data_IF_780953263904
#
_entry.id   IF_780953263904
#
_cell.length_a   1.000
_cell.length_b   1.000
_cell.length_c   1.000
_cell.angle_alpha   90.00
_cell.angle_beta   90.00
_cell.angle_gamma   90.00
#
_symmetry.space_group_name_H-M   'P 1'
#
loop_
_entity.id
_entity.type
_entity.pdbx_description
1 polymer ?
#
# COMPACT_ATOMS: atom_id res chain seq x y z
N UNK A 1 -6.57 17.83 -0.19
CA UNK A 1 -6.09 16.59 0.11
C UNK A 1 -7.14 15.47 -0.36
N UNK A 2 -6.36 14.76 -1.05
CA UNK A 2 -7.00 13.74 -1.42
C UNK A 2 -7.60 12.65 -0.70
N UNK A 3 -8.11 11.67 -0.91
CA UNK A 3 -8.58 10.72 -0.06
C UNK A 3 -8.11 9.34 -0.62
N UNK A 4 -7.90 8.28 0.35
CA UNK A 4 -7.83 7.16 0.00
C UNK A 4 -9.04 6.22 -0.32
N UNK A 5 -8.93 5.85 -1.74
CA UNK A 5 -9.98 4.65 -2.47
C UNK A 5 -9.78 3.39 -2.87
N UNK A 6 -10.75 2.80 -2.92
CA UNK A 6 -10.66 1.36 -3.29
C UNK A 6 -11.34 1.47 -4.41
N UNK A 7 -10.19 1.23 -5.87
CA UNK A 7 -10.84 1.70 -6.64
C UNK A 7 -11.80 0.35 -7.13
N UNK A 8 -12.87 -0.15 -7.90
CA UNK A 8 -13.99 -0.53 -8.19
C UNK A 8 -13.73 -1.97 -8.45
N UNK A 9 -12.96 -1.88 -9.26
CA UNK A 9 -12.24 -3.41 -10.03
C UNK A 9 -11.30 -4.18 -8.53
N UNK A 10 -11.08 -3.57 -7.48
CA UNK A 10 -10.59 -4.44 -6.31
C UNK A 10 -11.27 -4.30 -5.19
N UNK A 11 -11.06 -5.88 -4.98
CA UNK A 11 -11.66 -5.84 -3.29
C UNK A 11 -10.45 -6.17 -2.34
N UNK A 12 -10.92 -5.74 -0.84
CA UNK A 12 -9.87 -5.28 0.17
C UNK A 12 -10.31 -5.79 1.50
N UNK A 13 -10.15 -6.84 1.65
CA UNK A 13 -10.79 -7.52 3.31
C UNK A 13 -9.70 -6.64 4.40
N UNK A 14 -8.99 -6.09 4.12
CA UNK A 14 -8.05 -6.09 5.45
C UNK A 14 -6.33 -6.67 5.20
N UNK A 15 -6.45 -8.10 4.89
CA UNK A 15 -5.72 -8.82 5.02
C UNK A 15 -5.10 -9.32 3.53
N UNK A 16 -6.41 -9.80 2.10
CA UNK A 16 -5.64 -9.69 0.85
C UNK A 16 -6.73 -8.20 -0.15
N UNK A 17 -5.92 -8.05 -0.87
CA UNK A 17 -5.98 -7.00 -1.79
C UNK A 17 -5.95 -7.72 -3.07
N UNK A 18 -6.93 -7.64 -4.18
CA UNK A 18 -6.94 -8.67 -5.54
C UNK A 18 -8.29 -8.58 -5.93
N UNK A 19 -7.92 -8.08 -7.28
CA UNK A 19 -9.07 -7.79 -8.22
C UNK A 19 -10.52 -8.75 -8.52
N UNK A 20 -11.42 -8.17 -8.24
CA UNK A 20 -13.11 -8.61 -8.30
C UNK A 20 -12.81 -9.72 -9.34
N UNK A 21 -12.54 -9.72 -10.64
CA UNK A 21 -12.65 -10.84 -11.72
C UNK A 21 -11.39 -11.38 -11.86
N UNK A 22 -11.45 -12.67 -12.18
CA UNK A 22 -9.96 -13.21 -12.70
C UNK A 22 -8.92 -13.18 -11.04
N UNK A 23 -9.39 -13.23 -10.03
CA UNK A 23 -8.53 -13.28 -9.16
C UNK A 23 -7.44 -14.41 -9.18
N UNK A 24 -6.09 -14.57 -8.85
CA UNK A 24 -4.99 -15.82 -8.69
C UNK A 24 -4.20 -15.23 -7.40
N UNK A 25 -3.40 -16.11 -7.41
CA UNK A 25 -2.59 -16.16 -6.20
C UNK A 25 -1.15 -14.90 -6.60
N UNK A 26 -1.22 -14.74 -8.13
CA UNK A 26 -0.08 -14.11 -8.96
C UNK A 26 -0.48 -12.80 -8.94
N UNK A 27 -1.97 -12.04 -8.71
CA UNK A 27 -2.22 -10.56 -9.17
C UNK A 27 -2.66 -10.58 -7.36
N UNK A 28 -2.62 -11.39 -6.72
CA UNK A 28 -3.02 -10.82 -4.77
C UNK A 28 -2.14 -10.65 -4.43
N UNK A 29 -2.24 -9.26 -3.57
CA UNK A 29 -1.41 -9.18 -2.53
C UNK A 29 -2.18 -9.20 -1.09
N UNK A 30 -0.91 -9.99 -0.06
CA UNK A 30 -1.09 -9.70 1.23
C UNK A 30 -0.28 -8.57 2.20
N UNK A 31 -1.22 -8.73 3.43
CA UNK A 31 -0.61 -7.81 4.76
C UNK A 31 -0.89 -8.84 5.90
N UNK A 32 0.43 -9.37 5.99
CA UNK A 32 0.38 -10.50 7.66
C UNK A 32 0.71 -9.44 8.82
N UNK A 33 0.37 -8.45 8.79
CA UNK A 33 0.65 -7.58 10.00
C UNK A 33 1.70 -6.59 9.72
N UNK A 34 3.26 -6.83 8.99
CA UNK A 34 4.77 -6.35 9.07
C UNK A 34 4.59 -6.38 7.57
N UNK A 35 4.58 -7.40 6.49
CA UNK A 35 4.89 -7.72 5.15
C UNK A 35 3.46 -6.94 4.15
N UNK A 36 4.02 -6.41 3.14
CA UNK A 36 3.00 -6.22 1.69
C UNK A 36 3.85 -6.85 1.03
N UNK A 37 3.05 -8.06 0.45
CA UNK A 37 4.25 -9.10 -0.63
C UNK A 37 2.77 -9.27 -2.06
N UNK A 38 3.35 -9.99 -2.54
CA UNK A 38 2.19 -10.82 -3.34
C UNK A 38 2.25 -12.16 -2.93
N UNK A 39 0.78 -12.83 -2.97
CA UNK A 39 0.73 -13.64 -2.43
C UNK A 39 1.25 -14.77 -3.23
N UNK A 40 1.67 -15.20 -4.28
CA UNK A 40 2.79 -15.94 -5.05
C UNK A 40 4.00 -15.18 -5.36
N UNK A 41 4.96 -15.93 -5.42
CA UNK A 41 6.40 -15.32 -5.70
C UNK A 41 7.00 -14.05 -5.18
N UNK A 42 6.69 -14.27 -3.92
CA UNK A 42 7.06 -13.07 -2.84
C UNK A 42 8.72 -13.32 -3.02
N UNK A 43 9.52 -11.95 -2.72
CA UNK A 43 10.84 -11.72 -2.92
C UNK A 43 11.26 -10.26 -1.95
N UNK A 44 12.38 -10.08 -1.14
CA UNK A 44 12.75 -8.97 -0.74
C UNK A 44 12.69 -8.23 -1.64
N UNK A 45 13.18 -7.50 -3.09
CA UNK A 45 12.60 -6.99 -4.32
C UNK A 45 11.05 -6.29 -4.26
N UNK A 46 9.86 -6.90 -4.51
CA UNK A 46 8.75 -6.68 -4.42
C UNK A 46 7.98 -7.05 -2.96
N UNK A 47 8.45 -6.90 -2.27
CA UNK A 47 7.80 -7.16 -0.51
C UNK A 47 8.70 -5.91 -0.07
N UNK A 48 6.93 -5.12 0.92
CA UNK A 48 7.30 -3.86 1.30
C UNK A 48 7.39 -3.66 3.11
N UNK A 49 7.24 -3.44 3.77
CA UNK A 49 7.08 -3.02 4.85
C UNK A 49 6.98 -2.09 5.61
N UNK A 50 5.43 -2.60 6.47
CA UNK A 50 5.19 -1.37 7.65
C UNK A 50 5.48 -1.48 8.95
N UNK A 51 5.78 -1.13 9.70
CA UNK A 51 6.03 -1.05 10.79
C UNK A 51 5.05 0.09 12.01
N UNK A 52 3.81 -0.17 10.98
CA UNK A 52 2.78 1.23 12.02
C UNK A 52 3.28 2.93 11.80
N UNK A 53 4.62 3.39 11.27
CA UNK A 53 4.77 4.40 11.15
C UNK A 53 5.47 5.03 9.89
N UNK A 54 5.80 3.52 9.44
CA UNK A 54 6.48 3.57 7.69
C UNK A 54 6.26 2.67 7.18
N UNK A 55 6.05 3.00 5.72
CA UNK A 55 5.64 2.45 4.50
C UNK A 55 6.64 1.90 3.38
N UNK A 56 7.39 1.20 3.46
CA UNK A 56 8.69 1.04 2.43
C UNK A 56 9.12 -0.66 1.75
N UNK A 57 9.82 -0.05 0.97
CA UNK A 57 10.12 -1.57 0.46
C UNK A 57 11.41 -2.42 1.07
N UNK A 58 11.29 -3.28 1.67
CA UNK A 58 12.18 -4.33 2.31
C UNK A 58 13.69 -4.24 1.77
N UNK A 59 13.64 -4.52 -0.07
CA UNK A 59 15.05 -3.81 0.10
C UNK A 59 15.62 -2.79 -1.21
N UNK A 60 16.16 -2.16 -0.71
CA UNK A 60 16.66 -0.26 -1.31
C UNK A 60 15.67 0.72 -0.77
N UNK A 61 15.34 0.55 0.41
CA UNK A 61 14.34 1.54 1.41
C UNK A 61 15.45 3.11 1.31
N UNK A 62 14.77 4.25 1.38
CA UNK A 62 15.27 5.52 0.76
C UNK A 62 13.96 6.19 0.84
N UNK A 63 14.29 7.53 1.46
CA UNK A 63 13.08 8.68 1.79
C UNK A 63 12.77 8.94 0.38
N UNK A 64 12.90 8.47 -1.19
CA UNK A 64 12.19 8.75 -1.87
C UNK A 64 11.11 7.83 -2.50
N UNK A 65 10.91 6.54 -1.93
CA UNK A 65 10.26 5.87 -2.17
C UNK A 65 9.83 5.12 -0.57
N UNK A 66 9.87 5.62 0.24
CA UNK A 66 9.41 5.46 1.06
C UNK A 66 8.17 6.13 1.64
N UNK A 67 7.12 6.22 2.42
CA UNK A 67 5.65 6.42 2.95
C UNK A 67 5.62 6.76 4.54
N UNK A 68 5.22 8.07 5.01
CA UNK A 68 5.31 8.07 6.39
C UNK A 68 3.53 8.07 6.91
N UNK A 69 3.52 7.35 7.48
CA UNK A 69 2.10 7.58 8.22
C UNK A 69 1.82 8.51 9.61
N UNK A 70 1.30 9.17 9.82
CA UNK A 70 1.24 10.70 10.64
C UNK A 70 -0.37 11.12 10.79
N UNK A 71 -0.68 9.82 11.73
CA UNK A 71 -1.94 9.48 12.56
C UNK A 71 -3.04 8.93 11.43
N UNK A 72 -3.97 9.64 10.69
CA UNK A 72 -5.42 9.19 9.59
C UNK A 72 -4.24 9.47 8.62
N UNK A 73 -3.33 9.75 8.18
CA UNK A 73 -2.90 10.20 6.67
C UNK A 73 -1.51 9.55 6.44
N UNK A 74 -1.39 9.09 5.29
CA UNK A 74 0.03 9.00 4.44
C UNK A 74 0.43 9.88 3.68
N UNK A 75 1.90 10.18 3.55
CA UNK A 75 2.23 11.11 2.60
C UNK A 75 3.77 10.22 2.23
N UNK A 76 4.58 11.06 1.19
CA UNK A 76 6.07 10.80 0.75
C UNK A 76 6.90 11.02 2.07
N UNK A 77 7.88 10.24 2.38
CA UNK A 77 8.78 10.75 3.53
C UNK A 77 9.46 12.29 2.47
N UNK A 78 9.66 12.23 1.51
CA UNK A 78 10.36 12.97 0.33
C UNK A 78 9.47 14.00 0.01
N UNK A 79 9.73 15.14 -0.24
CA UNK A 79 8.93 16.28 -0.72
C UNK A 79 6.91 15.63 -0.53
N UNK A 80 6.90 15.90 0.33
CA UNK A 80 5.52 15.93 0.91
C UNK A 80 4.64 17.48 0.57
N UNK A 81 3.42 16.90 0.55
CA UNK A 81 2.82 18.18 -0.13
C UNK A 81 1.09 17.58 0.05
N UNK A 82 0.06 19.31 -0.05
CA UNK A 82 -1.26 18.87 0.39
C UNK A 82 -1.84 17.69 -1.03
N UNK A 83 -1.35 17.46 -1.80
CA UNK A 83 -1.71 17.25 -3.51
C UNK A 83 -0.99 15.55 -3.26
N UNK A 84 -0.08 15.17 -2.55
CA UNK A 84 0.53 13.85 -2.70
C UNK A 84 0.32 13.42 -1.01
N UNK A 85 -0.28 14.06 -0.23
CA UNK A 85 -0.49 13.36 1.07
C UNK A 85 -2.06 13.27 1.17
N UNK A 86 -1.94 11.70 1.77
CA UNK A 86 -4.10 11.24 1.47
C UNK A 86 -4.25 10.95 2.80
N UNK A 87 -5.49 10.97 2.97
CA UNK A 87 -6.28 10.30 4.42
C UNK A 87 -6.64 9.16 4.10
N UNK A 88 -6.74 8.23 5.08
CA UNK A 88 -7.27 6.55 4.61
C UNK A 88 -8.60 6.80 4.70
N UNK A 89 -9.73 7.81 4.98
CA UNK A 89 -10.80 7.58 4.80
C UNK A 89 -11.61 6.24 5.63
N UNK A 90 -11.01 5.66 6.70
CA UNK A 90 -11.26 4.29 7.11
C UNK A 90 -11.20 3.21 6.22
N UNK A 91 -10.06 3.50 5.59
CA UNK A 91 -9.42 2.36 4.47
C UNK A 91 -8.11 1.80 5.49
N UNK A 92 -7.84 0.43 4.94
CA UNK A 92 -6.74 -0.43 5.62
C UNK A 92 -5.26 -0.08 5.00
N UNK A 93 -4.05 0.31 5.33
CA UNK A 93 -2.44 0.31 4.87
C UNK A 93 -2.71 -0.53 4.01
N UNK A 94 -3.52 -1.48 3.37
CA UNK A 94 -3.66 -2.28 2.14
C UNK A 94 -3.90 -1.70 1.24
N UNK A 95 -4.92 -0.97 1.36
CA UNK A 95 -6.02 -0.43 0.20
C UNK A 95 -4.45 0.81 -0.39
N UNK A 96 -4.70 1.61 0.97
CA UNK A 96 -3.55 2.66 0.58
C UNK A 96 -2.18 2.40 -0.60
N UNK A 97 -1.44 1.49 -0.15
CA UNK A 97 -0.23 0.73 -0.68
C UNK A 97 -0.90 0.53 -2.15
N UNK A 98 -2.01 -0.19 -2.25
CA UNK A 98 -2.57 -0.11 -3.46
C UNK A 98 -3.27 0.53 -4.55
N UNK A 99 -3.49 2.09 -3.84
CA UNK A 99 -3.47 3.16 -5.08
C UNK A 99 -1.90 3.86 -4.38
N UNK A 100 -1.34 4.14 -3.57
CA UNK A 100 0.05 5.37 -4.01
C UNK A 100 1.61 4.26 -4.39
N UNK A 101 1.06 2.81 -4.05
CA UNK A 101 2.36 2.27 -4.60
C UNK A 101 2.32 1.08 -6.17
N UNK A 102 1.42 0.46 -5.66
CA UNK A 102 1.01 -0.32 -6.90
C UNK A 102 0.18 0.89 -7.94
N UNK A 103 -0.46 1.66 -7.73
CA UNK A 103 -1.28 2.30 -8.70
C UNK A 103 -2.28 1.95 -9.34
N UNK A 104 -3.17 1.49 -8.20
CA UNK A 104 -4.22 0.67 -8.71
C UNK A 104 -5.69 1.67 -8.79
N UNK A 105 -5.72 2.27 -9.58
CA UNK A 105 -7.18 3.16 -9.87
C UNK A 105 -7.89 2.72 -10.97
#
# INVERSE_FOLDING_TARGET
MPKIELSSKWSCDGRELKPKLGATSQNTWIYDGRYLKPKFSATSKNTWVYDGRELKPQFSANSQNSWVIEGNKIKPQFSSNSTNTYEFNGHSILVAFGQVVLKLW
#
